data_IF_217468196521
#
_entry.id   IF_217468196521
#
_cell.length_a   1.000
_cell.length_b   1.000
_cell.length_c   1.000
_cell.angle_alpha   90.00
_cell.angle_beta   90.00
_cell.angle_gamma   90.00
#
_symmetry.space_group_name_H-M   'P 1'
#
loop_
_entity.id
_entity.type
_entity.pdbx_description
1 polymer ?
#
# COMPACT_ATOMS: atom_id res chain seq x y z
N UNK A 1 -24.38 77.40 -13.80
CA UNK A 1 -24.14 75.86 -13.63
C UNK A 1 -22.90 75.59 -13.37
N UNK A 2 -22.71 74.94 -12.77
CA UNK A 2 -21.40 74.42 -11.38
C UNK A 2 -21.71 73.02 -11.53
N UNK A 3 -20.69 72.79 -12.63
CA UNK A 3 -20.37 70.97 -12.52
C UNK A 3 -20.08 70.51 -10.96
N UNK A 4 -20.78 69.60 -10.62
CA UNK A 4 -20.28 68.78 -10.06
C UNK A 4 -19.47 67.98 -10.02
N UNK A 5 -18.44 67.75 -9.43
CA UNK A 5 -16.96 66.53 -9.73
C UNK A 5 -17.65 65.55 -8.61
N UNK A 6 -17.93 64.32 -9.10
CA UNK A 6 -17.50 63.00 -8.38
C UNK A 6 -16.42 62.32 -8.23
N UNK A 7 -16.11 62.13 -7.19
CA UNK A 7 -14.93 61.71 -6.45
C UNK A 7 -15.24 60.27 -6.66
N UNK A 8 -14.65 59.58 -7.64
CA UNK A 8 -14.08 57.83 -6.97
C UNK A 8 -13.17 57.65 -5.93
N UNK A 9 -14.12 56.83 -4.95
CA UNK A 9 -13.49 56.01 -3.92
C UNK A 9 -13.38 54.94 -4.44
N UNK A 10 -12.11 54.44 -4.41
CA UNK A 10 -11.61 52.94 -5.01
C UNK A 10 -11.50 52.56 -3.43
N UNK A 11 -12.05 51.31 -3.23
CA UNK A 11 -11.83 50.19 -1.86
C UNK A 11 -10.75 48.88 -1.88
N UNK A 12 -9.86 49.71 -1.92
CA UNK A 12 -8.51 48.28 -1.89
C UNK A 12 -8.94 47.17 -0.99
N UNK A 13 -9.50 46.41 -1.19
CA UNK A 13 -9.61 44.83 -0.74
C UNK A 13 -8.25 44.41 -0.66
N UNK A 14 -7.61 44.26 0.48
CA UNK A 14 -6.36 43.71 0.81
C UNK A 14 -7.07 42.25 1.05
N UNK A 15 -6.40 41.25 0.65
CA UNK A 15 -6.66 39.97 0.51
C UNK A 15 -5.85 39.56 1.19
N UNK A 16 -5.75 39.03 2.91
CA UNK A 16 -4.68 38.78 3.47
C UNK A 16 -4.76 37.06 2.84
N UNK A 17 -4.29 36.61 2.27
CA UNK A 17 -3.44 35.29 1.95
C UNK A 17 -2.92 34.72 2.55
N UNK A 18 -3.70 34.08 4.00
CA UNK A 18 -3.25 33.65 5.24
C UNK A 18 -2.54 32.58 4.60
N UNK A 19 -1.24 31.76 5.24
CA UNK A 19 -0.81 30.22 4.49
C UNK A 19 -1.70 29.18 5.14
N UNK A 20 -2.48 28.21 4.56
CA UNK A 20 -2.72 27.28 4.90
C UNK A 20 -2.13 26.25 4.81
N UNK A 21 -1.28 26.30 6.20
CA UNK A 21 -0.85 24.76 6.32
C UNK A 21 -1.72 23.78 6.24
N UNK A 22 -1.53 22.82 5.78
CA UNK A 22 -2.24 22.14 4.91
C UNK A 22 -0.81 20.84 5.97
N UNK A 23 -1.38 20.44 7.24
CA UNK A 23 -0.77 19.52 7.87
C UNK A 23 -0.82 17.79 6.49
N UNK A 24 0.55 17.77 5.87
CA UNK A 24 0.43 16.37 4.98
C UNK A 24 -0.30 15.59 5.69
N UNK A 25 -1.60 14.70 4.94
CA UNK A 25 -2.53 14.03 5.22
C UNK A 25 -1.16 12.27 5.37
N UNK A 26 -1.27 12.17 6.84
CA UNK A 26 -0.22 11.03 6.52
C UNK A 26 -0.72 9.88 6.16
N UNK A 27 0.24 9.36 5.57
CA UNK A 27 -0.35 8.07 4.55
C UNK A 27 -1.10 6.90 5.65
N UNK A 28 -2.24 6.56 4.85
CA UNK A 28 -3.34 5.68 5.54
C UNK A 28 -2.78 4.33 5.82
N UNK A 29 -2.27 3.78 7.13
CA UNK A 29 -2.33 2.74 7.37
C UNK A 29 -3.32 1.80 8.32
N UNK A 30 -2.96 0.25 7.92
CA UNK A 30 -3.89 -0.53 9.11
C UNK A 30 -5.13 -0.96 8.04
N UNK A 31 -5.63 -2.42 8.48
CA UNK A 31 -6.93 -2.98 8.42
C UNK A 31 -7.42 -2.12 9.28
N UNK A 32 -9.13 -2.37 8.74
CA UNK A 32 -10.34 -1.81 9.28
C UNK A 32 -11.42 -2.35 9.35
N UNK A 33 -12.30 -2.97 10.49
CA UNK A 33 -13.00 -4.23 10.02
C UNK A 33 -14.12 -2.98 9.66
N UNK A 34 -15.09 -3.48 8.63
CA UNK A 34 -16.30 -2.39 7.84
C UNK A 34 -17.19 -3.90 7.96
N UNK A 35 -18.35 -3.79 8.45
CA UNK A 35 -19.22 -5.28 8.56
C UNK A 35 -18.74 -6.29 8.20
N UNK A 36 -18.70 -7.19 7.32
CA UNK A 36 -18.08 -8.54 7.48
C UNK A 36 -16.91 -8.24 6.81
N UNK A 37 -16.03 -7.42 6.39
CA UNK A 37 -15.20 -7.53 5.87
C UNK A 37 -14.43 -6.46 6.63
N UNK A 38 -12.49 -6.72 6.23
CA UNK A 38 -11.66 -5.97 6.23
C UNK A 38 -11.17 -4.98 4.99
N UNK A 39 -11.02 -3.48 5.27
CA UNK A 39 -10.74 -2.89 4.15
C UNK A 39 -9.15 -2.34 4.83
N UNK A 40 -8.31 -2.33 3.64
CA UNK A 40 -6.70 -1.90 3.95
C UNK A 40 -5.79 -1.10 2.84
N UNK A 41 -5.87 0.03 3.35
CA UNK A 41 -4.67 0.77 2.26
C UNK A 41 -3.97 0.16 1.42
N UNK A 42 -3.67 0.13 -0.02
CA UNK A 42 -2.55 0.14 -0.94
C UNK A 42 -2.19 1.33 -2.24
N UNK A 43 -1.35 1.21 -2.73
CA UNK A 43 -1.17 1.58 -4.28
C UNK A 43 -1.66 1.42 -5.43
N UNK A 44 -2.36 1.98 -6.21
CA UNK A 44 -2.21 1.57 -7.58
C UNK A 44 -0.83 1.77 -8.21
N UNK A 45 -1.22 1.01 -8.67
CA UNK A 45 0.67 0.36 -9.18
C UNK A 45 0.97 1.38 -10.52
N UNK A 46 0.16 1.73 -11.33
CA UNK A 46 0.33 2.73 -12.63
C UNK A 46 0.05 4.47 -11.88
N UNK A 47 -0.01 4.60 -11.00
CA UNK A 47 -0.17 5.88 -10.66
C UNK A 47 0.36 6.41 -9.04
N UNK A 48 0.54 5.57 -8.48
CA UNK A 48 1.29 5.42 -7.09
C UNK A 48 0.56 6.22 -6.04
N UNK A 49 -1.11 6.33 -6.19
CA UNK A 49 -1.92 6.85 -5.61
C UNK A 49 -2.19 5.85 -4.49
N UNK A 50 -3.11 6.12 -3.14
CA UNK A 50 -3.68 5.53 -2.38
C UNK A 50 -4.72 4.94 -2.80
N UNK A 51 -5.32 3.38 -3.18
CA UNK A 51 -6.20 3.04 -2.90
C UNK A 51 -6.96 2.29 -1.90
N UNK A 52 -7.95 1.79 -1.89
CA UNK A 52 -8.50 0.78 -0.72
C UNK A 52 -9.09 -0.67 -1.42
N UNK A 53 -8.83 -1.66 -0.70
CA UNK A 53 -8.90 -3.01 -1.44
C UNK A 53 -9.98 -3.77 -0.22
N UNK A 54 -11.13 -3.56 -0.35
CA UNK A 54 -11.60 -4.40 0.54
C UNK A 54 -11.90 -6.26 0.45
N UNK A 55 -11.63 -7.21 1.68
CA UNK A 55 -11.42 -8.41 1.85
C UNK A 55 -12.94 -9.00 2.81
N UNK A 56 -13.36 -9.71 2.00
CA UNK A 56 -14.72 -10.40 3.03
C UNK A 56 -13.99 -11.23 4.35
N UNK A 57 -14.30 -10.85 5.41
CA UNK A 57 -13.69 -12.04 6.63
C UNK A 57 -13.54 -13.18 6.40
N UNK A 58 -14.68 -13.89 5.75
CA UNK A 58 -14.44 -15.30 5.58
C UNK A 58 -13.63 -15.61 5.02
N UNK A 59 -12.73 -15.01 4.17
CA UNK A 59 -11.84 -15.08 3.28
C UNK A 59 -10.11 -14.94 3.85
N UNK A 60 -10.25 -14.12 5.24
CA UNK A 60 -9.16 -14.11 6.17
C UNK A 60 -8.91 -14.51 6.82
N UNK A 61 -8.05 -14.92 7.98
CA UNK A 61 -6.58 -14.87 7.73
C UNK A 61 -6.23 -15.25 6.30
N UNK A 62 -5.98 -15.36 5.29
CA UNK A 62 -4.78 -15.57 4.00
C UNK A 62 -4.42 -17.00 4.27
N UNK A 63 -4.81 -17.69 3.73
CA UNK A 63 -4.00 -19.44 3.54
C UNK A 63 -3.88 -20.25 2.72
N UNK A 64 -2.76 -20.83 2.62
CA UNK A 64 -2.17 -21.45 1.23
C UNK A 64 -4.06 -22.59 1.40
N UNK A 65 -4.38 -23.17 2.43
CA UNK A 65 -5.46 -23.77 2.10
C UNK A 65 -7.08 -23.28 1.51
N UNK A 66 -7.03 -21.89 1.67
CA UNK A 66 -8.05 -21.12 0.78
C UNK A 66 -8.60 -21.59 -0.21
N UNK A 67 -9.88 -21.83 -0.76
CA UNK A 67 -10.59 -22.56 -1.82
C UNK A 67 -10.20 -21.17 -2.78
N UNK A 68 -9.90 -20.33 -2.55
CA UNK A 68 -9.42 -19.21 -3.56
C UNK A 68 -8.13 -19.27 -4.26
N UNK A 69 -7.36 -19.97 -3.65
CA UNK A 69 -6.03 -20.30 -4.57
C UNK A 69 -5.99 -21.14 -5.28
N UNK A 70 -6.90 -21.83 -5.40
CA UNK A 70 -7.27 -22.35 -6.97
C UNK A 70 -8.33 -21.83 -8.17
N UNK A 71 -7.86 -21.01 -8.20
CA UNK A 71 -8.63 -20.23 -9.51
C UNK A 71 -7.72 -20.05 -11.05
N UNK A 72 -8.09 -19.76 -11.43
CA UNK A 72 -7.55 -19.89 -12.72
C UNK A 72 -6.46 -18.86 -12.84
N UNK A 73 -5.11 -19.66 -13.16
CA UNK A 73 -3.86 -18.56 -13.33
C UNK A 73 -4.07 -17.26 -14.15
N UNK A 74 -5.31 -17.89 -15.29
CA UNK A 74 -4.95 -16.48 -16.30
C UNK A 74 -6.26 -15.88 -15.83
N UNK A 75 -6.92 -16.23 -14.34
CA UNK A 75 -8.07 -14.92 -14.15
C UNK A 75 -7.44 -14.24 -13.18
N UNK A 76 -5.90 -14.19 -12.31
CA UNK A 76 -5.41 -13.30 -11.80
C UNK A 76 -4.65 -11.94 -12.14
N UNK A 77 -4.65 -11.60 -11.03
CA UNK A 77 -3.42 -10.08 -11.29
C UNK A 77 -2.56 -9.90 -10.24
N UNK A 78 -1.26 -9.47 -10.38
CA UNK A 78 -0.47 -9.57 -9.45
C UNK A 78 -0.98 -8.75 -7.96
N UNK A 79 -0.64 -8.84 -6.61
CA UNK A 79 -0.24 -8.14 -5.37
C UNK A 79 1.09 -8.43 -4.91
N UNK A 80 1.50 -7.41 -4.96
CA UNK A 80 3.08 -7.18 -4.76
C UNK A 80 3.27 -6.89 -3.34
N UNK A 81 3.55 -7.02 -2.34
CA UNK A 81 3.84 -6.75 -1.18
C UNK A 81 5.13 -6.08 -0.66
N UNK A 82 5.39 -4.99 -0.69
CA UNK A 82 6.95 -4.12 -0.59
C UNK A 82 7.33 -4.60 0.76
N UNK A 83 7.91 -5.43 1.31
CA UNK A 83 8.48 -5.60 2.38
C UNK A 83 9.70 -4.55 2.86
N UNK A 84 9.85 -3.91 4.00
CA UNK A 84 10.79 -2.80 4.44
C UNK A 84 11.88 -3.25 5.31
N UNK A 85 13.19 -2.97 5.31
CA UNK A 85 14.06 -3.88 6.24
C UNK A 85 13.68 -3.09 7.57
N UNK A 86 14.38 -3.17 8.90
CA UNK A 86 14.13 -2.90 10.01
C UNK A 86 15.45 -1.53 9.99
N UNK A 87 15.31 -0.67 10.75
CA UNK A 87 15.69 0.72 10.55
C UNK A 87 15.22 1.61 9.27
N UNK A 88 14.20 1.11 7.77
CA UNK A 88 13.79 1.82 7.56
C UNK A 88 12.46 2.51 8.11
N UNK A 89 12.47 4.27 7.65
CA UNK A 89 11.42 5.59 8.73
C UNK A 89 10.41 5.74 7.43
N UNK A 90 9.47 5.47 7.90
CA UNK A 90 8.13 6.05 7.47
C UNK A 90 7.01 5.38 7.91
N UNK A 91 5.72 5.72 7.13
CA UNK A 91 4.49 4.81 7.87
C UNK A 91 4.19 3.62 6.13
N UNK A 92 3.84 3.13 6.22
CA UNK A 92 3.71 1.96 5.09
C UNK A 92 1.79 1.63 5.45
N UNK A 93 1.69 1.03 4.21
CA UNK A 93 0.27 0.54 4.05
C UNK A 93 -0.32 -0.35 5.21
N UNK A 94 0.75 -1.22 5.48
CA UNK A 94 0.50 -2.41 6.22
C UNK A 94 1.97 -2.16 7.64
N UNK A 95 1.63 -1.80 8.67
CA UNK A 95 3.26 -1.44 9.44
C UNK A 95 2.93 -3.19 10.67
N UNK A 96 4.04 -3.58 10.27
CA UNK A 96 4.68 -4.34 11.16
C UNK A 96 5.04 -3.70 12.33
N UNK A 97 5.70 -4.61 12.90
CA UNK A 97 6.09 -4.62 15.01
C UNK A 97 5.02 -3.87 15.81
N UNK A 98 4.86 -4.30 16.70
CA UNK A 98 3.70 -4.03 18.25
C UNK A 98 3.52 -2.82 17.86
N UNK A 99 2.14 -2.33 18.15
CA UNK A 99 1.30 -3.67 17.68
C UNK A 99 0.83 -3.76 16.20
N UNK A 100 1.55 -3.41 15.21
CA UNK A 100 0.78 -3.69 13.85
C UNK A 100 0.04 -3.14 13.85
N UNK A 101 -0.82 -3.25 12.68
CA UNK A 101 -1.96 -2.86 12.07
C UNK A 101 -2.70 -3.72 10.84
N UNK A 102 -1.39 -4.44 11.14
CA UNK A 102 -2.56 -5.96 9.58
C UNK A 102 -2.49 -6.83 10.75
N UNK A 103 -3.69 -7.42 11.42
CA UNK A 103 -3.44 -8.66 12.35
C UNK A 103 -2.90 -9.99 11.44
N UNK A 104 -3.38 -10.00 10.15
CA UNK A 104 -3.76 -11.36 9.77
C UNK A 104 -2.58 -11.97 8.82
N UNK A 105 -1.73 -10.86 8.48
CA UNK A 105 -0.68 -11.42 7.62
C UNK A 105 0.58 -10.55 7.70
N UNK A 106 0.75 -9.51 8.83
CA UNK A 106 2.10 -8.92 9.31
C UNK A 106 3.11 -9.61 9.78
N UNK A 107 2.71 -10.41 10.77
CA UNK A 107 3.58 -11.29 11.53
C UNK A 107 4.02 -12.46 10.83
N UNK A 108 3.29 -13.32 9.74
CA UNK A 108 4.00 -14.37 8.89
C UNK A 108 4.72 -13.56 7.83
N UNK A 109 4.37 -12.35 6.96
CA UNK A 109 5.76 -11.75 6.26
C UNK A 109 6.68 -10.74 6.46
N UNK A 110 6.70 -10.52 7.65
CA UNK A 110 8.20 -10.77 8.29
C UNK A 110 8.46 -11.67 8.76
N UNK A 111 8.15 -13.09 9.20
CA UNK A 111 8.80 -14.00 9.67
C UNK A 111 9.01 -14.68 8.74
N UNK A 112 8.58 -14.62 7.25
CA UNK A 112 9.06 -15.11 5.93
C UNK A 112 10.69 -14.42 5.70
N UNK A 113 10.50 -13.12 6.33
CA UNK A 113 11.58 -12.03 5.59
C UNK A 113 12.72 -11.98 6.66
N UNK A 114 12.83 -12.52 7.61
CA UNK A 114 13.80 -12.75 8.51
C UNK A 114 14.34 -14.19 8.18
N UNK A 115 13.36 -14.97 8.10
CA UNK A 115 14.15 -16.09 7.72
C UNK A 115 14.82 -16.27 6.35
N UNK A 116 14.64 -15.74 5.32
CA UNK A 116 14.82 -15.75 3.97
C UNK A 116 15.69 -14.80 3.37
N UNK A 117 15.66 -13.65 4.38
CA UNK A 117 16.98 -12.36 4.07
C UNK A 117 17.52 -12.42 5.06
N UNK A 118 17.67 -12.69 6.82
CA UNK A 118 18.43 -12.35 7.62
C UNK A 118 19.23 -11.63 7.49
N UNK A 119 20.17 -11.25 6.24
CA UNK A 119 21.36 -10.46 6.74
C UNK A 119 20.74 -8.94 6.14
N UNK A 120 19.60 -8.95 5.74
CA UNK A 120 19.31 -7.48 5.14
C UNK A 120 17.76 -7.36 6.80
N UNK A 121 16.98 -8.14 7.11
CA UNK A 121 16.01 -8.26 7.87
C UNK A 121 15.99 -8.70 9.28
N UNK A 122 17.03 -9.08 9.42
CA UNK A 122 17.61 -9.78 10.88
C UNK A 122 17.05 -10.54 11.34
N UNK A 123 17.24 -11.13 12.96
CA UNK A 123 16.54 -12.24 13.05
C UNK A 123 15.45 -12.16 14.28
N UNK A 124 14.78 -11.19 13.99
CA UNK A 124 13.60 -10.58 14.99
C UNK A 124 12.44 -10.25 13.83
N UNK A 125 11.72 -11.05 13.86
CA UNK A 125 10.54 -10.53 12.66
C UNK A 125 9.76 -9.16 13.75
N UNK A 126 9.69 -9.18 15.02
CA UNK A 126 8.99 -7.76 15.41
C UNK A 126 9.90 -6.15 15.34
N UNK A 127 11.09 -6.37 14.95
CA UNK A 127 11.96 -5.23 14.01
C UNK A 127 11.88 -5.31 13.27
N UNK A 128 10.52 -5.91 12.04
CA UNK A 128 10.48 -5.61 10.72
C UNK A 128 9.18 -4.78 10.77
N UNK A 129 9.46 -3.15 10.29
CA UNK A 129 8.79 -2.13 10.22
C UNK A 129 6.93 -2.07 10.00
N UNK A 130 7.54 -3.30 8.29
CA UNK A 130 5.95 -3.08 7.25
C UNK A 130 6.33 -3.34 5.93
N UNK A 131 5.12 -3.11 5.55
CA UNK A 131 5.31 -3.57 4.09
C UNK A 131 3.85 -2.44 3.66
N UNK A 132 4.43 -2.39 2.09
CA UNK A 132 3.00 -1.31 1.23
C UNK A 132 2.29 -3.06 0.54
N UNK A 133 1.44 -2.36 0.09
CA UNK A 133 0.48 -3.15 -0.90
C UNK A 133 0.77 -2.12 -2.61
N UNK A 134 0.75 -3.03 -3.32
CA UNK A 134 0.69 -2.50 -5.07
C UNK A 134 0.25 -3.52 -5.53
N UNK A 135 -0.87 -3.07 -6.15
CA UNK A 135 -1.73 -3.87 -6.94
C UNK A 135 -2.11 -2.39 -8.36
N UNK A 136 -2.54 -3.93 -8.98
CA UNK A 136 -3.13 -2.79 -10.67
C UNK A 136 -4.35 -3.27 -11.03
N UNK A 137 -5.61 -1.95 -10.60
CA UNK A 137 -6.44 -1.77 -10.66
C UNK A 137 -7.20 -1.22 -12.29
N UNK A 138 -6.44 -0.53 -13.16
CA UNK A 138 -6.76 -0.32 -14.63
C UNK A 138 -6.10 -0.08 -15.99
N UNK A 139 -4.79 -0.86 -16.02
CA UNK A 139 -3.57 -0.65 -16.39
C UNK A 139 -2.62 -1.51 -16.94
N UNK A 140 -1.91 -2.22 -15.72
CA UNK A 140 -1.17 -3.16 -15.57
C UNK A 140 -1.55 -4.48 -15.13
N UNK A 141 -2.53 -5.09 -15.68
CA UNK A 141 -2.88 -6.71 -15.79
C UNK A 141 -3.90 -6.94 -14.45
N UNK A 142 -4.53 -6.33 -13.66
CA UNK A 142 -5.43 -6.48 -12.73
C UNK A 142 -6.72 -5.29 -13.13
N UNK A 143 -8.07 -5.70 -12.32
CA UNK A 143 -9.34 -4.95 -12.93
C UNK A 143 -10.25 -4.65 -11.16
N UNK A 144 -10.88 -4.00 -11.26
CA UNK A 144 -11.58 -3.42 -10.05
C UNK A 144 -12.23 -4.18 -9.58
N UNK A 145 -12.08 -5.79 -9.73
CA UNK A 145 -12.95 -7.08 -9.05
C UNK A 145 -11.70 -8.54 -9.63
N UNK A 146 -10.89 -8.21 -9.23
CA UNK A 146 -9.91 -9.74 -9.85
C UNK A 146 -9.58 -10.58 -8.76
N UNK A 147 -9.27 -11.75 -7.97
CA UNK A 147 -8.63 -12.44 -7.30
C UNK A 147 -6.85 -12.23 -8.03
N UNK A 148 -6.43 -11.10 -6.91
CA UNK A 148 -5.04 -11.47 -7.01
C UNK A 148 -3.74 -12.15 -6.07
N UNK A 149 -2.81 -12.59 -7.12
CA UNK A 149 -1.99 -13.75 -6.80
C UNK A 149 -1.13 -12.96 -6.08
N UNK A 150 -0.67 -13.02 -4.44
CA UNK A 150 0.06 -12.36 -3.49
C UNK A 150 1.75 -13.34 -4.19
N UNK A 151 2.90 -11.78 -4.30
CA UNK A 151 3.84 -11.97 -4.13
C UNK A 151 4.87 -11.41 -3.39
N UNK A 152 6.04 -11.70 -2.60
CA UNK A 152 6.75 -10.83 -1.48
C UNK A 152 7.89 -10.73 -1.90
N UNK A 153 7.91 -9.08 -2.44
CA UNK A 153 9.16 -8.35 -2.62
C UNK A 153 10.40 -7.88 -1.72
N UNK A 154 11.53 -8.06 -1.70
CA UNK A 154 12.09 -7.84 -0.37
C UNK A 154 13.40 -7.63 -1.05
N UNK A 155 14.34 -6.69 -0.27
CA UNK A 155 15.26 -5.64 -0.59
C UNK A 155 16.43 -6.59 -0.14
N UNK A 156 17.59 -6.39 -1.23
CA UNK A 156 18.66 -7.61 -1.06
C UNK A 156 19.78 -6.75 -0.47
N UNK A 157 19.53 -5.39 -0.21
CA UNK A 157 20.27 -4.79 0.81
C UNK A 157 19.92 -3.44 1.29
N UNK A 158 20.08 -2.73 2.57
CA UNK A 158 19.54 -2.01 3.30
C UNK A 158 20.30 -0.42 2.51
N UNK A 159 21.04 -0.51 1.74
CA UNK A 159 21.59 0.31 1.01
C UNK A 159 20.65 0.50 -0.75
N UNK A 160 19.98 -0.80 -0.87
CA UNK A 160 18.99 -0.37 -1.53
C UNK A 160 17.63 0.22 -1.27
N UNK A 161 17.42 0.25 -0.72
CA UNK A 161 16.24 0.10 0.33
C UNK A 161 15.64 1.87 -0.20
N UNK A 162 14.29 1.82 -1.15
CA UNK A 162 13.56 2.85 -1.78
C UNK A 162 11.55 2.87 -1.26
N UNK A 163 11.67 3.65 -1.11
CA UNK A 163 10.12 3.73 -0.92
C UNK A 163 9.48 3.66 -2.78
N UNK A 164 8.49 2.60 -2.67
CA UNK A 164 8.26 1.70 -3.57
C UNK A 164 6.56 1.90 -3.86
N UNK A 165 5.96 3.03 -5.00
CA UNK A 165 4.62 2.77 -4.99
C UNK A 165 4.07 3.10 -6.12
N UNK A 166 4.91 2.13 -7.24
CA UNK A 166 4.25 2.09 -8.65
C UNK A 166 5.24 0.81 -9.26
N UNK A 167 4.49 0.14 -10.43
CA UNK A 167 5.13 -1.02 -10.66
C UNK A 167 6.39 -0.69 -11.75
N UNK A 168 6.62 0.51 -12.43
CA UNK A 168 7.88 0.97 -12.73
C UNK A 168 8.67 1.03 -11.92
N UNK A 169 8.60 1.44 -10.59
CA UNK A 169 9.46 1.54 -9.47
C UNK A 169 10.26 0.20 -9.18
N UNK A 170 8.94 -0.88 -9.23
CA UNK A 170 9.68 -2.22 -8.73
C UNK A 170 10.19 -2.81 -9.94
N UNK A 171 10.08 -2.63 -11.31
CA UNK A 171 10.92 -3.06 -12.36
C UNK A 171 12.22 -2.67 -12.26
N UNK A 172 12.09 -1.32 -11.87
CA UNK A 172 13.88 -0.68 -12.22
C UNK A 172 14.17 -1.55 -10.77
N UNK A 173 14.33 -1.92 -9.65
CA UNK A 173 14.63 -2.28 -8.36
C UNK A 173 14.68 -3.60 -8.83
N UNK A 174 14.10 -4.95 -9.54
CA UNK A 174 14.14 -5.82 -9.99
C UNK A 174 15.44 -5.73 -10.79
N UNK A 175 15.32 -4.97 -11.90
CA UNK A 175 16.40 -4.47 -12.68
C UNK A 175 17.85 -4.09 -12.51
N UNK A 176 17.73 -3.27 -11.63
CA UNK A 176 19.10 -2.96 -10.92
C UNK A 176 19.25 -4.30 -9.41
N UNK A 177 19.13 -5.29 -9.61
CA UNK A 177 18.61 -6.00 -8.35
C UNK A 177 18.77 -5.95 -6.55
N UNK A 178 18.19 -4.49 -6.78
CA UNK A 178 17.42 -4.16 -5.59
C UNK A 178 16.90 -4.86 -4.32
N UNK A 179 15.71 -5.80 -5.82
CA UNK A 179 14.55 -6.37 -4.79
C UNK A 179 15.00 -8.14 -5.76
N UNK A 180 15.22 -8.73 -4.64
CA UNK A 180 15.13 -10.41 -5.15
C UNK A 180 14.16 -10.52 -5.94
N UNK A 181 14.84 -10.92 -6.89
CA UNK A 181 14.23 -11.81 -8.57
C UNK A 181 14.06 -13.16 -7.77
N UNK A 182 12.76 -13.40 -7.93
CA UNK A 182 12.72 -15.27 -7.44
C UNK A 182 12.31 -15.91 -9.11
N UNK A 183 11.47 -16.86 -9.33
CA UNK A 183 11.42 -17.32 -10.70
C UNK A 183 10.42 -16.88 -10.99
N UNK A 184 10.35 -16.41 -12.65
CA UNK A 184 9.44 -15.67 -13.56
C UNK A 184 10.16 -14.15 -13.69
N UNK A 185 11.21 -14.18 -12.90
CA UNK A 185 11.50 -12.26 -12.20
C UNK A 185 10.95 -11.12 -11.90
N UNK A 186 9.68 -12.38 -10.95
CA UNK A 186 9.32 -11.36 -9.78
C UNK A 186 9.44 -12.09 -8.56
N UNK A 187 8.91 -11.29 -7.45
CA UNK A 187 9.02 -11.63 -6.07
C UNK A 187 8.84 -12.57 -6.12
N UNK A 188 8.78 -13.50 -4.43
CA UNK A 188 8.37 -14.95 -4.20
C UNK A 188 6.88 -15.18 -4.12
N UNK A 189 6.78 -16.12 -5.06
CA UNK A 189 4.85 -16.15 -4.81
C UNK A 189 4.45 -17.16 -3.78
N UNK A 190 3.78 -16.88 -3.12
CA UNK A 190 3.20 -17.56 -1.64
C UNK A 190 2.75 -18.62 -2.23
N UNK A 191 1.61 -18.51 -3.46
CA UNK A 191 0.34 -19.49 -3.40
C UNK A 191 -0.54 -18.94 -3.22
N UNK A 192 -0.94 -17.90 -2.49
CA UNK A 192 -2.12 -17.20 -1.75
C UNK A 192 -2.70 -16.37 -2.90
N UNK A 193 -4.09 -16.27 -3.20
CA UNK A 193 -5.09 -15.28 -3.97
C UNK A 193 -5.78 -14.73 -3.20
N UNK A 194 -5.91 -13.51 -2.98
CA UNK A 194 -6.48 -12.30 -2.52
C UNK A 194 -7.63 -11.66 -3.29
N UNK A 195 -8.81 -12.25 -2.65
CA UNK A 195 -10.15 -11.75 -3.30
C UNK A 195 -10.61 -10.51 -2.45
N UNK A 196 -10.54 -9.07 -3.46
CA UNK A 196 -10.88 -7.95 -3.30
C UNK A 196 -11.96 -7.46 -4.11
N UNK A 197 -12.47 -6.20 -3.59
CA UNK A 197 -12.66 -5.27 -4.58
C UNK A 197 -12.47 -3.44 -4.42
N UNK A 198 -11.86 -3.19 -5.22
CA UNK A 198 -11.12 -1.55 -5.08
C UNK A 198 -13.02 -1.14 -4.29
N UNK A 199 -13.00 -0.25 -3.21
CA UNK A 199 -13.60 0.56 -2.62
C UNK A 199 -12.98 2.21 -2.53
N UNK A 200 -14.07 3.04 -1.67
CA UNK A 200 -13.59 4.65 -1.58
C UNK A 200 -12.84 4.77 -0.38
N UNK A 201 -12.06 6.18 -0.27
CA UNK A 201 -11.47 5.93 0.96
C UNK A 201 -12.91 6.65 2.21
N UNK A 202 -13.71 6.93 1.65
CA UNK A 202 -14.98 7.06 3.12
C UNK A 202 -15.70 5.44 3.39
N UNK A 203 -14.80 4.43 2.73
CA UNK A 203 -16.06 3.33 2.93
C UNK A 203 -14.32 2.54 4.06
N UNK A 204 -13.20 2.63 3.81
CA UNK A 204 -12.13 2.74 4.87
C UNK A 204 -12.16 3.68 6.19
N UNK A 205 -12.72 4.83 6.25
CA UNK A 205 -12.58 5.47 7.20
C UNK A 205 -13.44 5.64 7.74
N UNK A 206 -14.82 4.43 7.47
CA UNK A 206 -16.05 3.85 8.11
C UNK A 206 -16.04 3.12 8.50
N UNK A 207 -14.71 2.32 9.01
CA UNK A 207 -14.00 1.52 9.30
C UNK A 207 -13.50 1.14 10.83
N UNK A 208 -13.39 0.28 11.69
CA UNK A 208 -12.71 0.38 12.80
C UNK A 208 -11.86 -0.02 12.77
N UNK A 209 -10.40 0.17 13.22
CA UNK A 209 -8.83 -0.44 13.33
C UNK A 209 -9.38 -2.03 13.92
N UNK A 210 -8.72 -2.72 12.82
CA UNK A 210 -8.01 -3.69 13.83
C UNK A 210 -7.17 -4.41 14.72
#
# INVERSE_FOLDING_TARGET
>A
MRLFRLGRIVFAFALCLLPINVAADSIPTGERAHGSAVIEPAYDDSTGQVIYLLTPQRLAPLSPNNPINNVNPHAVAPLYLILYPPGTPGTFNCMGAAPGNCPDHAGTVAGLATSLFPGVYGSDPAAVPGHDHLVGVARTGGEFNVPWRVYLEFFTSKDAVTHITTLAQLQAAWASGGIAAFQSGMGLDTGITFVCAVVSKSSYAAGAPL
#
